data_IF_937048170504
#
_entry.id   IF_937048170504
#
_cell.length_a   1.000
_cell.length_b   1.000
_cell.length_c   1.000
_cell.angle_alpha   90.00
_cell.angle_beta   90.00
_cell.angle_gamma   90.00
#
_symmetry.space_group_name_H-M   'P 1'
#
loop_
_entity.id
_entity.type
_entity.pdbx_description
1 polymer ?
#
# COMPACT_ATOMS: atom_id res chain seq x y z
N UNK A 1 -18.94 -7.95 -13.13
CA UNK A 1 -18.09 -8.23 -11.43
C UNK A 1 -16.46 -8.32 -12.07
N UNK A 2 -15.90 -9.98 -12.28
CA UNK A 2 -14.69 -9.92 -12.60
C UNK A 2 -13.29 -9.35 -12.49
N UNK A 3 -13.08 -7.91 -12.44
CA UNK A 3 -12.22 -7.16 -12.33
C UNK A 3 -12.57 -5.47 -11.44
N UNK A 4 -14.11 -5.53 -10.64
CA UNK A 4 -14.17 -4.19 -10.11
C UNK A 4 -13.68 -4.35 -8.93
N UNK A 5 -13.51 -5.30 -8.11
CA UNK A 5 -12.47 -5.15 -6.56
C UNK A 5 -11.21 -4.91 -7.37
N UNK A 6 -10.86 -5.68 -8.03
CA UNK A 6 -9.05 -5.10 -8.45
C UNK A 6 -9.11 -3.85 -8.85
N UNK A 7 -10.06 -3.14 -9.36
CA UNK A 7 -10.14 -1.78 -10.23
C UNK A 7 -10.38 -0.42 -8.86
N UNK A 8 -11.49 -1.16 -7.94
CA UNK A 8 -11.70 -0.36 -6.76
C UNK A 8 -10.27 -0.97 -5.55
N UNK A 9 -9.34 -2.00 -5.83
CA UNK A 9 -7.94 -2.32 -4.80
C UNK A 9 -7.09 -0.92 -5.47
N UNK A 10 -6.86 -0.77 -7.15
CA UNK A 10 -6.14 -0.23 -8.08
C UNK A 10 -5.95 1.41 -7.62
N UNK A 11 -7.53 1.83 -7.47
CA UNK A 11 -7.73 3.03 -7.18
C UNK A 11 -7.75 3.60 -5.47
N UNK A 12 -7.21 2.50 -4.97
CA UNK A 12 -7.41 2.55 -3.18
C UNK A 12 -5.64 2.83 -3.29
N UNK A 13 -4.98 1.73 -4.01
CA UNK A 13 -3.73 1.86 -4.32
C UNK A 13 -3.12 3.02 -4.72
N UNK A 14 -3.48 3.94 -5.83
CA UNK A 14 -3.21 4.46 -6.23
C UNK A 14 -3.38 6.35 -5.60
N UNK A 15 -4.56 5.96 -4.65
CA UNK A 15 -4.74 7.19 -3.75
C UNK A 15 -3.90 7.14 -2.37
N UNK A 16 -3.37 6.06 -2.01
CA UNK A 16 -2.50 5.95 -1.19
C UNK A 16 -1.27 5.78 -1.52
N UNK A 17 -0.39 6.15 -2.37
CA UNK A 17 1.01 5.83 -2.81
C UNK A 17 0.59 7.38 -3.26
N UNK A 18 -0.42 8.44 -3.94
CA UNK A 18 -0.15 9.71 -4.42
C UNK A 18 -0.09 10.64 -2.83
N UNK A 19 -0.99 9.94 -2.25
CA UNK A 19 -0.74 10.78 -0.87
C UNK A 19 0.39 10.28 -0.30
N UNK A 20 1.30 9.65 -0.18
CA UNK A 20 2.93 9.06 0.66
C UNK A 20 3.73 10.03 -0.12
N UNK A 21 3.71 10.27 -1.74
CA UNK A 21 4.18 11.26 -2.62
C UNK A 21 4.58 12.57 -2.03
N UNK A 22 2.92 13.16 -2.14
CA UNK A 22 3.46 14.35 -1.53
C UNK A 22 3.35 14.31 -0.12
N UNK A 23 3.17 13.87 0.87
CA UNK A 23 3.59 13.97 1.98
C UNK A 23 5.43 13.57 2.32
N UNK A 24 5.94 13.03 1.45
CA UNK A 24 7.55 13.06 1.99
C UNK A 24 7.80 13.56 0.97
N UNK A 25 7.25 14.26 -0.47
CA UNK A 25 8.59 15.35 -0.92
C UNK A 25 8.24 16.26 -0.07
N UNK A 26 7.10 17.22 0.25
CA UNK A 26 6.88 18.36 0.91
C UNK A 26 8.01 18.31 2.58
N UNK A 27 8.24 17.51 2.61
CA UNK A 27 9.17 17.06 3.98
C UNK A 27 10.88 17.36 3.09
N UNK A 28 10.66 16.37 2.41
CA UNK A 28 11.99 16.44 1.51
C UNK A 28 12.52 17.61 1.05
N UNK A 29 11.54 18.87 0.76
CA UNK A 29 11.57 19.87 -0.24
C UNK A 29 11.71 21.42 1.24
N UNK A 30 12.09 20.49 2.70
CA UNK A 30 12.24 21.55 3.60
C UNK A 30 11.75 22.40 4.52
N UNK A 31 9.95 21.60 3.85
CA UNK A 31 8.90 22.19 4.37
C UNK A 31 9.10 21.20 5.70
N UNK A 32 8.82 22.36 7.03
CA UNK A 32 9.17 21.98 8.27
C UNK A 32 7.56 21.75 8.90
N UNK A 33 7.68 20.61 9.09
CA UNK A 33 6.50 19.79 9.23
C UNK A 33 5.41 20.02 10.88
N UNK A 34 6.74 20.80 11.57
CA UNK A 34 6.40 21.24 12.86
C UNK A 34 6.59 20.70 14.27
N UNK A 35 7.68 19.38 13.94
CA UNK A 35 8.19 18.17 14.45
C UNK A 35 9.26 17.63 14.18
N UNK A 36 9.83 16.86 14.91
CA UNK A 36 10.43 16.03 14.45
C UNK A 36 10.53 15.11 13.64
N UNK A 37 11.51 15.42 12.06
CA UNK A 37 11.12 14.11 11.87
C UNK A 37 12.52 13.28 11.28
N UNK A 38 12.24 12.22 11.69
CA UNK A 38 13.49 10.85 11.15
C UNK A 38 13.56 11.17 9.79
N UNK A 39 15.07 11.59 9.41
CA UNK A 39 15.61 12.07 8.46
C UNK A 39 15.28 10.46 7.00
N UNK A 40 15.29 9.30 7.41
CA UNK A 40 15.13 8.41 6.72
C UNK A 40 13.69 7.93 6.11
N UNK A 41 12.64 8.41 7.21
CA UNK A 41 11.30 7.83 7.18
C UNK A 41 10.21 8.70 5.68
N UNK A 42 10.48 10.02 5.42
CA UNK A 42 10.48 10.97 4.30
C UNK A 42 10.91 10.21 3.27
N UNK A 43 12.25 10.06 3.23
CA UNK A 43 12.89 9.08 1.72
C UNK A 43 11.95 8.04 1.79
N UNK A 44 11.97 6.64 2.77
CA UNK A 44 11.32 5.49 2.67
C UNK A 44 9.45 6.05 2.04
N UNK A 45 8.93 6.37 2.71
CA UNK A 45 7.23 7.00 2.75
C UNK A 45 7.18 7.77 1.02
N UNK A 46 8.41 8.36 0.25
CA UNK A 46 7.97 8.67 -0.88
C UNK A 46 8.47 8.04 -1.48
N UNK A 47 9.78 7.05 -1.49
CA UNK A 47 10.03 5.90 -2.24
C UNK A 47 8.62 4.98 -2.52
N UNK A 48 8.20 4.60 -1.59
CA UNK A 48 7.48 3.38 -1.64
C UNK A 48 6.18 3.50 -2.11
N UNK A 49 5.80 5.19 -1.89
CA UNK A 49 4.42 6.22 -2.36
C UNK A 49 4.43 5.66 -4.15
N UNK A 50 5.86 6.52 -4.61
CA UNK A 50 6.45 5.81 -6.28
C UNK A 50 6.40 4.56 -6.64
N UNK A 51 6.42 3.37 -5.70
CA UNK A 51 6.78 2.25 -6.56
C UNK A 51 5.03 1.62 -5.89
N UNK A 52 4.46 2.05 -4.99
CA UNK A 52 2.80 1.84 -5.52
C UNK A 52 2.09 2.44 -6.75
N UNK A 53 1.95 3.85 -6.61
CA UNK A 53 1.27 4.21 -7.96
C UNK A 53 1.77 3.93 -9.03
N UNK A 54 3.49 3.32 -9.33
CA UNK A 54 3.48 3.12 -11.26
C UNK A 54 3.42 1.53 -10.98
N UNK A 55 3.94 1.07 -10.19
CA UNK A 55 4.05 -0.09 -9.85
C UNK A 55 2.55 -1.31 -9.22
N UNK A 56 2.47 -0.79 -7.92
CA UNK A 56 1.46 -1.95 -7.96
C UNK A 56 0.07 -1.45 -7.73
N UNK A 57 -0.16 -0.54 -8.05
CA UNK A 57 -1.41 0.41 -8.50
C UNK A 57 -1.58 -0.44 -10.10
N UNK A 58 -0.76 -0.51 -11.27
CA UNK A 58 -0.78 -0.92 -12.18
C UNK A 58 -1.05 -2.51 -12.67
N UNK A 59 -0.52 -3.08 -11.32
CA UNK A 59 -0.31 -4.39 -11.65
C UNK A 59 -1.80 -4.82 -10.99
N UNK A 60 -2.15 -3.74 -10.45
CA UNK A 60 -3.90 -4.61 -9.31
C UNK A 60 -4.69 -4.52 -10.63
N UNK A 61 -4.14 -3.37 -11.17
CA UNK A 61 -5.48 -2.70 -12.58
C UNK A 61 -5.61 -3.48 -13.49
N UNK A 62 -4.37 -4.13 -14.39
CA UNK A 62 -4.11 -4.83 -15.11
C UNK A 62 -4.27 -6.33 -14.73
N UNK A 63 -4.39 -6.88 -13.25
CA UNK A 63 -5.23 -8.33 -12.92
C UNK A 63 -4.31 -8.81 -13.16
N UNK A 64 -2.62 -8.32 -13.08
CA UNK A 64 -1.43 -9.48 -13.08
C UNK A 64 -0.95 -10.39 -11.81
N UNK A 65 -1.00 -11.09 -12.15
CA UNK A 65 -0.41 -12.70 -11.72
C UNK A 65 0.79 -12.06 -9.98
N UNK A 66 1.45 -11.49 -10.35
CA UNK A 66 2.32 -10.44 -8.93
C UNK A 66 1.13 -9.57 -8.35
N UNK A 67 -0.01 -8.74 -8.48
CA UNK A 67 -0.24 -7.92 -8.23
C UNK A 67 -0.71 -8.49 -6.40
N UNK A 68 -0.96 -9.90 -5.83
CA UNK A 68 -1.02 -10.14 -4.77
C UNK A 68 0.10 -10.78 -4.09
N UNK A 69 1.56 -10.72 -4.68
CA UNK A 69 2.62 -11.14 -4.20
C UNK A 69 3.14 -9.29 -3.80
N UNK A 70 3.07 -9.17 -4.71
CA UNK A 70 3.57 -7.36 -4.47
C UNK A 70 2.88 -6.26 -3.59
N UNK A 71 1.12 -7.06 -3.12
CA UNK A 71 0.98 -6.20 -2.26
C UNK A 71 0.82 -6.79 -0.85
N UNK A 72 1.34 -8.15 -0.55
CA UNK A 72 1.70 -8.58 0.31
C UNK A 72 2.74 -8.29 0.54
N UNK A 73 4.06 -8.51 -0.29
CA UNK A 73 5.57 -7.44 0.15
C UNK A 73 5.46 -5.77 1.01
N UNK A 74 4.60 -5.41 0.06
CA UNK A 74 3.45 -3.97 0.38
C UNK A 74 3.58 -3.80 1.97
N UNK A 75 2.57 -4.34 2.28
CA UNK A 75 1.90 -4.30 3.80
C UNK A 75 2.72 -4.88 5.24
N UNK A 76 3.56 -6.06 4.20
CA UNK A 76 5.03 -6.50 5.33
C UNK A 76 5.56 -5.79 5.58
N UNK A 77 6.39 -4.38 4.68
CA UNK A 77 7.77 -3.63 4.45
C UNK A 77 7.02 -2.50 5.51
N UNK A 78 5.68 -1.99 5.22
CA UNK A 78 5.03 -0.97 5.88
C UNK A 78 4.73 -1.64 7.57
N UNK A 79 4.40 -2.59 7.70
CA UNK A 79 4.52 -3.22 9.20
C UNK A 79 5.86 -3.40 9.77
N UNK A 80 6.76 -3.70 9.20
CA UNK A 80 8.21 -3.61 9.69
C UNK A 80 8.68 -2.10 9.73
N UNK A 81 8.42 -1.76 9.12
CA UNK A 81 8.48 0.29 9.33
C UNK A 81 8.05 -0.01 10.61
N UNK A 82 6.55 0.13 10.80
CA UNK A 82 5.50 0.36 11.59
C UNK A 82 6.37 -0.31 13.22
N UNK A 83 6.91 -1.46 13.19
CA UNK A 83 7.49 -1.96 14.59
C UNK A 83 8.88 -0.99 14.57
N UNK A 84 9.33 -1.33 13.67
CA UNK A 84 10.93 0.07 14.16
C UNK A 84 10.79 1.05 14.57
N UNK A 85 9.45 2.00 14.25
CA UNK A 85 9.08 3.02 14.74
C UNK A 85 8.74 3.03 16.10
N UNK A 86 8.06 2.08 16.52
CA UNK A 86 7.08 1.35 18.05
C UNK A 86 8.36 0.98 18.84
N UNK A 87 9.22 0.54 18.51
CA UNK A 87 10.16 -0.58 19.75
C UNK A 87 11.73 0.67 19.57
N UNK A 88 12.16 1.20 18.59
CA UNK A 88 13.37 1.58 18.30
C UNK A 88 13.48 3.23 18.67
N UNK A 89 12.38 4.27 17.93
CA UNK A 89 12.22 5.22 17.70
C UNK A 89 10.77 6.05 18.58
N UNK A 90 10.25 5.25 19.61
CA UNK A 90 8.79 5.80 20.38
C UNK A 90 8.89 6.65 20.96
N UNK A 91 9.84 7.40 21.77
CA UNK A 91 10.04 8.52 21.97
C UNK A 91 10.32 9.74 21.27
N UNK A 92 10.87 9.75 20.21
CA UNK A 92 11.43 10.62 19.11
C UNK A 92 10.54 10.31 17.68
N UNK A 93 9.82 9.66 17.60
CA UNK A 93 8.61 9.53 15.86
C UNK A 93 7.27 10.45 16.40
N UNK A 94 7.47 11.34 15.50
CA UNK A 94 6.26 12.08 15.73
C UNK A 94 4.59 10.95 15.59
N UNK A 95 4.05 11.94 16.38
CA UNK A 95 2.27 10.94 16.43
C UNK A 95 1.97 10.86 14.84
N UNK A 96 1.96 11.75 14.10
CA UNK A 96 1.49 12.32 12.98
C UNK A 96 2.21 11.25 11.96
N UNK A 97 3.25 11.07 12.22
CA UNK A 97 4.19 9.69 11.27
C UNK A 97 3.34 8.02 11.84
N UNK A 98 3.44 7.95 12.95
CA UNK A 98 2.75 6.71 13.06
C UNK A 98 1.37 6.61 12.91
N UNK A 99 0.43 7.54 12.35
CA UNK A 99 -1.10 7.78 12.19
C UNK A 99 -1.01 7.78 10.91
N UNK A 100 -0.22 7.81 9.88
CA UNK A 100 0.03 8.30 8.34
C UNK A 100 0.32 6.57 8.52
N UNK A 101 1.33 5.67 8.97
CA UNK A 101 1.65 4.23 8.85
C UNK A 101 0.70 3.72 8.98
N UNK A 102 -0.77 3.82 9.95
CA UNK A 102 -1.57 3.12 10.32
C UNK A 102 -2.66 2.97 9.57
N UNK A 103 -2.83 4.48 8.78
CA UNK A 103 -3.63 4.54 7.96
C UNK A 103 -3.71 4.16 6.56
N UNK A 104 -2.18 3.69 6.49
CA UNK A 104 -1.47 2.48 5.53
C UNK A 104 -1.23 1.11 5.56
N UNK A 105 -1.29 0.95 6.76
CA UNK A 105 -1.59 -0.28 6.95
C UNK A 105 -3.40 -1.08 6.88
N UNK A 106 -4.01 -0.25 7.21
CA UNK A 106 -5.48 -0.38 7.50
C UNK A 106 -5.78 -0.75 5.76
N UNK A 107 -5.31 0.38 4.88
CA UNK A 107 -5.49 0.60 3.55
C UNK A 107 -5.26 -0.60 2.74
N UNK A 108 -4.10 -0.84 3.01
CA UNK A 108 -3.47 -2.38 2.08
C UNK A 108 -4.03 -3.39 3.14
N UNK A 109 -4.49 -3.82 4.09
CA UNK A 109 -5.31 -4.89 4.75
C UNK A 109 -6.30 -4.74 4.06
N UNK A 110 -7.43 -3.57 3.54
CA UNK A 110 -8.56 -3.79 2.90
C UNK A 110 -7.63 -4.12 1.50
N UNK A 111 -7.09 -3.75 0.65
CA UNK A 111 -6.78 -3.76 -0.62
C UNK A 111 -6.06 -5.27 -0.96
N UNK A 112 -5.57 -6.09 0.44
CA UNK A 112 -5.49 -7.47 0.21
C UNK A 112 -6.67 -8.14 0.33
N UNK A 113 -7.48 -7.73 0.97
CA UNK A 113 -8.74 -8.17 0.90
C UNK A 113 -10.11 -8.63 0.39
N UNK A 114 -9.49 -7.70 -0.85
CA UNK A 114 -10.28 -7.12 -2.03
C UNK A 114 -9.36 -8.35 -2.97
N UNK A 115 -8.65 -8.60 -3.17
CA UNK A 115 -7.22 -9.26 -3.76
C UNK A 115 -7.60 -10.75 -3.82
N UNK A 116 -7.88 -10.80 -2.24
CA UNK A 116 -7.98 -12.33 -1.93
C UNK A 116 -10.07 -12.96 -2.17
N UNK A 117 -10.64 -11.93 -1.51
CA UNK A 117 -11.93 -12.19 -2.23
C UNK A 117 -11.71 -12.63 -3.31
N UNK A 118 -11.81 -11.50 -4.43
CA UNK A 118 -11.41 -11.65 -5.97
C UNK A 118 -10.78 -12.88 -6.63
N UNK A 119 -9.83 -13.46 -5.53
CA UNK A 119 -9.15 -15.02 -6.20
C UNK A 119 -9.91 -15.99 -5.40
N UNK A 120 -10.92 -16.00 -4.75
CA UNK A 120 -11.70 -16.75 -4.12
C UNK A 120 -12.89 -17.31 -4.89
N UNK A 121 -13.12 -15.89 -5.59
CA UNK A 121 -14.57 -15.83 -6.46
C UNK A 121 -14.08 -16.37 -8.08
N UNK A 122 -12.74 -16.62 -8.19
CA UNK A 122 -12.63 -17.11 -9.36
C UNK A 122 -12.35 -18.49 -9.50
N UNK A 123 -11.77 -18.77 -8.38
CA UNK A 123 -11.64 -20.68 -8.43
C UNK A 123 -12.80 -21.03 -7.66
N UNK A 124 -13.58 -20.36 -7.42
CA UNK A 124 -15.03 -21.15 -7.61
C UNK A 124 -16.35 -22.01 -8.39
N UNK A 125 -15.60 -20.81 -9.35
CA UNK A 125 -16.41 -21.35 -10.96
C UNK A 125 -16.09 -22.61 -11.36
N UNK A 126 -17.33 -22.98 -11.41
CA UNK A 126 -16.83 -24.70 -12.12
C UNK A 126 -16.82 -24.51 -13.86
N UNK A 127 -15.72 -24.83 -14.43
CA UNK A 127 -15.67 -24.60 -15.68
C UNK A 127 -16.56 -25.71 -16.35
N UNK A 128 -17.31 -24.88 -16.80
CA UNK A 128 -18.30 -25.25 -17.77
C UNK A 128 -17.97 -25.39 -19.50
N UNK A 129 -17.14 -26.33 -19.35
CA UNK A 129 -16.21 -27.30 -20.45
C UNK A 129 -17.41 -27.82 -21.22
N UNK A 130 -17.41 -27.28 -22.39
CA UNK A 130 -18.64 -28.01 -23.63
C UNK A 130 -17.49 -29.00 -23.76
N UNK A 131 -18.08 -30.17 -23.58
CA UNK A 131 -17.64 -31.34 -24.47
C UNK A 131 -18.05 -31.30 -25.95
N UNK A 132 -17.16 -31.13 -26.60
CA UNK A 132 -17.23 -31.52 -27.95
C UNK A 132 -16.52 -32.39 -28.57
#
# INVERSE_FOLDING_TARGET
MKNILNKIAAVLAFAIGGMAIFAGIQVLLGNDPGYYVINWLPVYNYTAGILTVFITAVLIWTNHRLALPVAIATISIHAAVMVILQTAYRDVVAPDSIQAMTVRLVVWAIILGLLAAGRRARRARPTNVPVA
#
